data_IF_515490316874
#
_entry.id   IF_515490316874
#
_cell.length_a   1.000
_cell.length_b   1.000
_cell.length_c   1.000
_cell.angle_alpha   90.00
_cell.angle_beta   90.00
_cell.angle_gamma   90.00
#
_symmetry.space_group_name_H-M   'P 1'
#
loop_
_entity.id
_entity.type
_entity.pdbx_description
1 polymer ?
#
# COMPACT_ATOMS: atom_id res chain seq x y z
N UNK A 1 -22.35 -16.95 7.21
CA UNK A 1 -21.33 -16.78 8.10
C UNK A 1 -20.17 -16.21 8.13
N UNK A 2 -20.01 -15.10 7.13
CA UNK A 2 -18.80 -14.17 7.17
C UNK A 2 -18.80 -13.18 8.22
N UNK A 3 -19.77 -12.78 8.52
CA UNK A 3 -19.87 -11.29 9.26
C UNK A 3 -19.26 -11.54 10.56
N UNK A 4 -18.87 -12.18 11.28
CA UNK A 4 -17.90 -12.77 12.59
C UNK A 4 -16.75 -13.04 12.10
N UNK A 5 -16.11 -13.41 10.49
CA UNK A 5 -14.85 -13.28 9.94
C UNK A 5 -14.17 -12.13 10.37
N UNK A 6 -15.09 -11.30 9.50
CA UNK A 6 -14.98 -9.84 9.26
C UNK A 6 -14.71 -8.78 10.36
N UNK A 7 -15.68 -9.00 11.40
CA UNK A 7 -15.32 -8.45 12.68
C UNK A 7 -14.34 -8.74 13.08
N UNK A 8 -14.21 -10.16 13.23
CA UNK A 8 -12.45 -10.44 13.87
C UNK A 8 -11.00 -9.89 12.73
N UNK A 9 -11.38 -9.69 11.65
CA UNK A 9 -10.43 -9.32 11.32
C UNK A 9 -10.37 -7.49 11.39
N UNK A 10 -11.35 -6.96 11.19
CA UNK A 10 -11.58 -6.21 11.61
C UNK A 10 -11.25 -5.07 12.67
N UNK A 11 -11.46 -6.42 14.33
CA UNK A 11 -10.66 -6.24 15.03
C UNK A 11 -9.23 -6.38 15.16
N UNK A 12 -8.73 -7.26 14.64
CA UNK A 12 -7.43 -8.26 14.78
C UNK A 12 -6.18 -7.30 14.80
N UNK A 13 -5.89 -6.36 14.11
CA UNK A 13 -4.85 -4.98 14.52
C UNK A 13 -5.04 -4.61 15.71
N UNK A 14 -6.22 -4.24 16.49
CA UNK A 14 -6.39 -3.23 17.65
C UNK A 14 -6.21 -4.84 18.97
N UNK A 15 -6.72 -5.56 18.72
CA UNK A 15 -6.25 -6.52 19.41
C UNK A 15 -4.90 -7.43 19.74
N UNK A 16 -3.75 -7.44 18.48
CA UNK A 16 -2.27 -7.33 18.24
C UNK A 16 -2.22 -6.15 19.01
N UNK A 17 -2.11 -5.48 18.78
CA UNK A 17 -1.53 -3.89 19.52
C UNK A 17 -1.63 -3.70 20.98
N UNK A 18 -3.02 -4.23 21.56
CA UNK A 18 -3.37 -4.29 22.80
C UNK A 18 -2.43 -5.48 23.54
N UNK A 19 -2.82 -6.72 22.78
CA UNK A 19 -1.62 -7.96 23.49
C UNK A 19 -0.35 -7.54 23.52
N UNK A 20 0.07 -6.75 22.37
CA UNK A 20 1.55 -6.42 22.41
C UNK A 20 2.12 -5.32 24.11
N UNK A 21 1.14 -4.45 24.23
CA UNK A 21 1.17 -3.12 24.85
C UNK A 21 0.65 -3.85 26.32
N UNK A 22 0.13 -5.13 26.81
CA UNK A 22 -0.01 -5.62 27.95
C UNK A 22 1.24 -6.42 28.24
N UNK A 23 1.78 -7.13 27.09
CA UNK A 23 2.56 -8.41 27.38
C UNK A 23 4.04 -6.35 27.55
N UNK A 24 4.07 -5.73 27.28
CA UNK A 24 5.42 -4.80 26.99
C UNK A 24 4.74 -3.97 27.72
N UNK A 25 5.07 -3.44 29.03
CA UNK A 25 4.40 -2.37 29.61
C UNK A 25 5.18 -1.33 30.07
N UNK A 26 6.56 -1.04 29.31
CA UNK A 26 7.29 -0.47 28.56
C UNK A 26 7.16 -0.18 27.32
N UNK A 27 7.00 1.24 26.72
CA UNK A 27 7.22 1.50 25.34
C UNK A 27 8.00 1.32 24.63
N UNK A 28 7.97 1.44 23.31
CA UNK A 28 8.81 1.09 22.46
C UNK A 28 10.39 1.11 22.22
N UNK A 29 11.21 0.13 22.32
CA UNK A 29 12.87 1.29 23.02
C UNK A 29 13.00 2.09 21.48
N UNK A 30 14.05 2.96 21.44
CA UNK A 30 14.71 3.70 20.69
C UNK A 30 14.94 2.97 19.16
N UNK A 31 15.40 2.18 19.47
CA UNK A 31 15.97 0.66 18.56
C UNK A 31 15.01 0.67 17.36
N UNK A 32 13.99 -0.11 18.14
CA UNK A 32 12.54 -0.36 17.64
C UNK A 32 11.47 0.54 16.74
N UNK A 33 12.06 1.99 17.72
CA UNK A 33 11.28 3.47 16.39
C UNK A 33 11.89 3.56 15.25
N UNK A 34 13.27 3.60 15.53
CA UNK A 34 14.32 3.45 14.18
C UNK A 34 14.45 2.82 13.34
N UNK A 35 14.34 1.43 13.74
CA UNK A 35 13.99 0.36 12.57
C UNK A 35 12.55 0.51 11.62
N UNK A 36 11.55 1.10 12.76
CA UNK A 36 10.32 1.25 12.00
C UNK A 36 10.33 2.39 11.05
N UNK A 37 11.10 3.49 11.44
CA UNK A 37 11.69 4.54 10.74
C UNK A 37 12.26 4.62 9.45
N UNK A 38 13.14 3.85 9.57
CA UNK A 38 13.85 3.27 8.34
C UNK A 38 13.36 2.34 7.34
N UNK A 39 12.55 1.57 7.79
CA UNK A 39 11.79 0.21 7.24
C UNK A 39 10.67 1.85 5.96
N UNK A 40 9.74 2.25 6.95
CA UNK A 40 9.32 3.71 6.21
C UNK A 40 9.84 4.26 4.68
N UNK A 41 11.10 4.63 5.48
CA UNK A 41 12.04 5.04 4.49
C UNK A 41 12.51 4.32 3.45
N UNK A 42 12.43 3.28 3.20
CA UNK A 42 12.81 2.58 2.33
C UNK A 42 11.12 2.38 1.56
N UNK A 43 10.22 1.65 2.27
CA UNK A 43 9.05 1.69 1.58
C UNK A 43 8.64 2.69 0.69
N UNK A 44 9.13 3.74 0.93
CA UNK A 44 8.49 5.52 0.42
C UNK A 44 9.68 5.53 -0.68
N UNK A 45 11.17 5.36 -0.47
CA UNK A 45 11.97 5.51 -1.49
C UNK A 45 12.02 3.86 -2.50
N UNK A 46 11.55 3.14 -1.94
CA UNK A 46 10.74 2.13 -3.23
C UNK A 46 9.89 2.46 -4.25
N UNK A 47 8.64 2.85 -3.40
CA UNK A 47 7.49 3.20 -4.07
C UNK A 47 8.06 4.66 -5.40
N UNK A 48 8.95 5.86 -4.77
CA UNK A 48 9.17 6.58 -5.42
C UNK A 48 9.92 6.13 -6.83
N UNK A 49 10.92 5.39 -6.28
CA UNK A 49 11.48 4.77 -7.48
C UNK A 49 10.71 3.82 -8.07
N UNK A 50 9.81 3.07 -8.18
CA UNK A 50 8.70 2.58 -8.72
C UNK A 50 8.02 3.57 -9.79
N UNK A 51 7.58 4.70 -9.10
CA UNK A 51 6.48 5.76 -9.55
C UNK A 51 7.54 6.49 -11.12
N UNK A 52 8.53 6.16 -10.93
CA UNK A 52 9.04 6.39 -12.18
C UNK A 52 9.08 5.74 -13.76
N UNK A 53 8.95 4.69 -13.38
CA UNK A 53 8.83 3.29 -14.13
C UNK A 53 7.55 3.27 -14.47
N UNK A 54 6.29 3.07 -13.79
CA UNK A 54 4.82 3.10 -14.08
C UNK A 54 3.77 4.26 -14.30
N UNK A 55 4.80 5.44 -14.09
CA UNK A 55 3.90 7.07 -14.00
C UNK A 55 3.49 6.96 -15.85
N UNK A 56 2.18 7.49 -16.48
CA UNK A 56 2.12 8.08 -17.75
C UNK A 56 2.71 9.59 -17.24
N UNK A 57 3.50 9.98 -18.92
CA UNK A 57 3.82 10.94 -19.40
C UNK A 57 3.44 12.38 -18.58
N UNK A 58 4.04 13.33 -17.83
CA UNK A 58 3.34 14.62 -17.60
C UNK A 58 2.35 15.23 -18.64
N UNK A 59 1.03 15.08 -18.45
CA UNK A 59 0.22 15.78 -19.43
C UNK A 59 -0.82 14.96 -19.89
N UNK A 60 -0.80 13.73 -19.86
CA UNK A 60 -1.07 12.53 -20.95
C UNK A 60 -2.13 12.55 -20.22
N UNK A 61 -3.24 12.07 -21.05
CA UNK A 61 -4.37 11.53 -20.67
C UNK A 61 -4.76 9.93 -20.28
N UNK A 62 -5.19 9.87 -19.32
CA UNK A 62 -5.51 8.43 -19.08
C UNK A 62 -6.57 7.91 -20.23
N UNK A 63 -6.38 6.84 -21.33
CA UNK A 63 -7.23 5.87 -21.94
C UNK A 63 -7.24 4.69 -20.50
N UNK A 64 -8.39 4.35 -20.59
CA UNK A 64 -8.70 2.85 -20.25
C UNK A 64 -8.69 1.68 -21.26
N UNK A 65 -8.54 0.31 -20.48
CA UNK A 65 -8.36 -0.58 -21.44
C UNK A 65 -9.42 -0.84 -21.89
N UNK A 66 -9.91 -1.52 -23.33
CA UNK A 66 -10.96 -1.27 -24.47
C UNK A 66 -10.53 -2.37 -25.05
N UNK A 67 -11.60 -2.61 -25.64
CA UNK A 67 -11.73 -3.36 -26.97
C UNK A 67 -11.86 -2.85 -28.20
N UNK A 68 -11.01 -3.66 -29.31
CA UNK A 68 -10.69 -2.55 -30.43
C UNK A 68 -10.57 -4.12 -31.40
N UNK A 69 -11.05 -4.12 -32.35
CA UNK A 69 -11.04 -5.10 -33.50
C UNK A 69 -10.60 -6.65 -33.01
N UNK A 70 -11.42 -6.77 -31.84
CA UNK A 70 -11.35 -7.85 -30.91
C UNK A 70 -10.24 -8.14 -30.03
N UNK A 71 -9.33 -6.78 -29.97
CA UNK A 71 -8.05 -7.12 -29.69
C UNK A 71 -8.47 -6.41 -28.18
N UNK A 72 -8.20 -6.75 -26.88
CA UNK A 72 -7.78 -5.81 -25.53
C UNK A 72 -6.64 -5.16 -25.78
N UNK A 73 -6.52 -3.71 -25.93
CA UNK A 73 -5.60 -2.80 -26.08
C UNK A 73 -5.37 -2.09 -23.75
N UNK A 74 -4.23 -1.97 -23.99
CA UNK A 74 -4.30 -2.34 -22.32
C UNK A 74 -4.43 -0.54 -22.00
N UNK A 75 -4.72 -0.39 -20.78
CA UNK A 75 -4.82 1.16 -20.29
C UNK A 75 -3.44 1.91 -21.07
N UNK A 76 -3.54 3.03 -20.98
CA UNK A 76 -2.42 3.73 -21.47
C UNK A 76 -2.14 5.26 -21.45
N UNK A 77 -1.70 5.98 -21.80
CA UNK A 77 -1.78 7.61 -21.91
C UNK A 77 -2.10 7.64 -23.28
N UNK A 78 -2.24 8.62 -23.33
CA UNK A 78 -2.45 9.57 -24.85
C UNK A 78 -2.15 11.08 -24.50
N UNK A 79 -1.30 11.79 -25.54
CA UNK A 79 -1.47 13.18 -25.82
C UNK A 79 -1.99 13.83 -26.12
N UNK A 80 -2.53 14.91 -24.99
CA UNK A 80 -3.49 15.55 -25.31
C UNK A 80 -3.82 15.92 -26.80
#
# INVERSE_FOLDING_TARGET
MLRLAELALFLLPFALFLAWRLALPRGPSRAMVLAAAAALLVLAATLFWLSGEDTLAPGATYVPPHMKDGVIVPGHGAKP
#
